data_IF_087737236882
#
_entry.id   IF_087737236882
#
_cell.length_a   1.000
_cell.length_b   1.000
_cell.length_c   1.000
_cell.angle_alpha   90.00
_cell.angle_beta   90.00
_cell.angle_gamma   90.00
#
_symmetry.space_group_name_H-M   'P 1'
#
loop_
_entity.id
_entity.type
_entity.pdbx_description
1 polymer ?
#
# COMPACT_ATOMS: atom_id res chain seq x y z
N UNK A 1 5.05 -19.80 -7.50
CA UNK A 1 4.16 -19.02 -6.01
C UNK A 1 5.32 -17.77 -5.75
N UNK A 2 4.93 -17.26 -6.29
CA UNK A 2 5.88 -16.02 -5.35
C UNK A 2 5.06 -15.53 -3.99
N UNK A 3 5.84 -16.00 -3.20
CA UNK A 3 5.55 -15.11 -2.28
C UNK A 3 5.33 -13.83 -1.80
N UNK A 4 5.00 -13.41 -0.58
CA UNK A 4 4.84 -12.18 -0.20
C UNK A 4 6.04 -11.79 0.35
N UNK A 5 7.17 -12.54 0.68
CA UNK A 5 8.21 -12.13 1.32
C UNK A 5 9.20 -12.23 0.03
N UNK A 6 9.08 -13.14 -1.42
CA UNK A 6 9.60 -12.67 -2.53
C UNK A 6 9.15 -10.89 -3.00
N UNK A 7 7.96 -10.43 -2.60
CA UNK A 7 7.53 -9.20 -3.06
C UNK A 7 8.01 -7.91 -2.23
N UNK A 8 9.41 -7.87 -1.39
CA UNK A 8 9.55 -6.76 -0.57
C UNK A 8 8.30 -6.23 0.33
N UNK A 9 7.65 -7.47 1.14
CA UNK A 9 6.92 -7.47 2.22
C UNK A 9 7.31 -7.95 3.32
N UNK A 10 8.67 -8.93 3.08
CA UNK A 10 8.98 -9.56 4.01
C UNK A 10 9.54 -9.17 5.47
N UNK A 11 10.67 -9.56 6.03
CA UNK A 11 10.84 -9.44 7.50
C UNK A 11 11.86 -7.92 7.33
N UNK A 12 12.44 -7.07 6.47
CA UNK A 12 13.05 -6.20 5.87
C UNK A 12 11.97 -5.30 6.22
N UNK A 13 10.81 -5.14 5.39
CA UNK A 13 9.49 -4.62 5.82
C UNK A 13 9.05 -4.35 7.24
N UNK A 14 8.60 -5.46 7.76
CA UNK A 14 8.09 -5.22 9.25
C UNK A 14 9.36 -5.12 9.89
N UNK A 15 10.47 -4.94 10.00
CA UNK A 15 11.55 -4.54 10.36
C UNK A 15 11.63 -2.55 10.56
N UNK A 16 11.76 -2.56 9.32
CA UNK A 16 11.43 -1.51 8.94
C UNK A 16 10.07 -0.70 9.52
N UNK A 17 9.24 -1.32 9.06
CA UNK A 17 8.15 -0.63 10.04
C UNK A 17 8.21 -0.11 11.72
N UNK A 18 8.43 -1.56 12.51
CA UNK A 18 8.87 -1.48 13.87
C UNK A 18 9.59 -0.30 14.24
N UNK A 19 11.05 -0.36 13.30
CA UNK A 19 11.60 0.93 13.98
C UNK A 19 10.70 2.57 13.57
N UNK A 20 10.67 2.59 12.14
CA UNK A 20 9.70 4.11 12.17
C UNK A 20 8.14 4.07 12.50
N UNK A 21 7.79 3.16 13.00
CA UNK A 21 6.19 3.47 13.17
C UNK A 21 6.15 4.54 14.65
N UNK A 22 7.35 4.53 15.55
CA UNK A 22 6.93 5.49 16.72
C UNK A 22 7.44 6.86 15.95
N UNK A 23 8.23 6.79 14.82
CA UNK A 23 8.30 8.39 14.44
C UNK A 23 6.71 8.81 13.70
N UNK A 24 5.86 8.13 12.97
CA UNK A 24 5.04 8.23 12.70
C UNK A 24 3.72 8.37 13.20
N UNK A 25 3.53 9.08 14.42
CA UNK A 25 2.67 9.56 15.31
C UNK A 25 2.73 10.78 15.14
N UNK A 26 1.37 11.44 15.08
CA UNK A 26 1.31 13.07 15.38
C UNK A 26 1.74 12.98 13.54
N UNK A 27 2.12 12.40 13.36
CA UNK A 27 2.51 12.96 11.00
C UNK A 27 0.81 12.76 10.65
N UNK A 28 0.94 13.71 9.96
CA UNK A 28 -0.21 13.41 8.77
C UNK A 28 -0.37 12.19 8.20
N UNK A 29 -1.30 11.71 8.16
CA UNK A 29 -1.57 10.64 6.94
C UNK A 29 -1.13 10.91 5.26
N UNK A 30 -0.80 10.64 4.81
CA UNK A 30 -0.67 10.98 3.50
C UNK A 30 -1.18 10.82 2.58
N UNK A 31 -2.60 10.22 2.85
CA UNK A 31 -3.89 9.48 1.87
C UNK A 31 -4.89 10.51 2.78
N UNK A 32 -5.54 11.31 3.59
CA UNK A 32 -6.23 11.56 4.11
C UNK A 32 -6.18 12.90 5.30
N UNK A 33 -4.49 13.72 5.17
CA UNK A 33 -4.22 14.20 6.12
C UNK A 33 -4.61 14.29 7.60
N UNK A 34 -5.22 13.82 8.05
CA UNK A 34 -5.24 13.24 9.49
C UNK A 34 -4.18 12.95 10.18
N UNK A 35 -4.07 13.35 11.25
CA UNK A 35 -2.62 12.98 12.55
C UNK A 35 -3.15 11.31 12.48
N UNK A 36 -1.64 10.78 12.66
CA UNK A 36 -1.56 9.23 12.77
C UNK A 36 -1.68 9.21 14.39
N UNK A 37 -2.28 8.38 15.10
CA UNK A 37 -2.28 8.49 16.50
C UNK A 37 -2.25 7.00 17.07
N UNK A 38 -1.06 6.92 18.31
CA UNK A 38 -0.82 5.66 18.81
C UNK A 38 -2.24 4.95 19.15
N UNK A 39 -1.97 3.40 18.71
CA UNK A 39 -3.30 2.44 18.87
C UNK A 39 -3.65 2.09 17.70
N UNK A 40 -4.02 3.29 16.78
CA UNK A 40 -4.02 3.35 15.30
C UNK A 40 -3.69 2.36 14.45
N UNK A 41 -4.53 1.28 13.82
CA UNK A 41 -3.50 0.53 12.88
C UNK A 41 -2.64 1.14 11.83
N UNK A 42 -1.54 1.33 11.41
CA UNK A 42 -0.42 2.20 10.40
C UNK A 42 0.09 1.27 9.41
N UNK A 43 -0.07 1.30 8.63
CA UNK A 43 1.13 0.89 7.47
C UNK A 43 1.54 1.50 6.36
N UNK A 44 3.17 0.94 6.31
CA UNK A 44 4.39 1.49 6.07
C UNK A 44 3.77 1.26 4.50
N UNK A 45 3.70 2.76 3.79
CA UNK A 45 3.44 2.59 2.06
C UNK A 45 4.31 2.82 1.64
N UNK A 46 3.85 1.71 0.22
CA UNK A 46 4.49 1.91 -0.59
C UNK A 46 4.62 2.11 -2.10
N UNK A 47 5.81 2.89 -2.85
CA UNK A 47 5.31 2.88 -4.02
C UNK A 47 4.73 1.77 -5.20
N UNK A 48 4.04 2.09 -6.13
CA UNK A 48 3.25 0.73 -7.03
C UNK A 48 4.08 0.02 -7.36
N UNK A 49 5.62 0.32 -7.90
CA UNK A 49 6.66 -0.35 -8.35
C UNK A 49 7.76 -0.37 -6.89
N UNK A 50 7.05 -0.55 -5.74
CA UNK A 50 7.71 -1.22 -4.64
C UNK A 50 9.13 -1.17 -4.27
N UNK A 51 9.61 0.13 -5.05
CA UNK A 51 10.79 0.75 -4.78
C UNK A 51 11.44 1.53 -3.82
N UNK A 52 10.17 1.98 -3.25
CA UNK A 52 10.85 3.02 -2.04
C UNK A 52 9.16 2.75 -1.37
N UNK A 53 9.18 3.83 -0.54
CA UNK A 53 8.21 3.85 0.77
C UNK A 53 7.93 5.38 0.63
N UNK A 54 6.32 5.52 0.94
CA UNK A 54 5.93 7.06 0.79
C UNK A 54 5.80 7.76 2.11
N UNK A 55 5.96 6.77 3.09
CA UNK A 55 5.26 6.78 4.64
C UNK A 55 4.46 6.35 5.19
N UNK A 56 4.20 6.59 6.61
CA UNK A 56 2.87 5.71 6.95
C UNK A 56 1.88 6.22 6.65
N UNK A 57 0.83 5.92 6.46
CA UNK A 57 -0.99 5.54 6.82
C UNK A 57 -1.79 4.74 7.36
N UNK A 58 -2.66 5.18 7.63
CA UNK A 58 -4.25 4.37 8.50
C UNK A 58 -4.01 3.30 7.19
N UNK A 59 -3.84 2.23 7.83
CA UNK A 59 -4.14 0.44 7.18
C UNK A 59 -5.33 0.91 6.04
N UNK A 60 -6.85 1.77 7.10
CA UNK A 60 -7.65 1.91 5.82
C UNK A 60 -7.62 2.37 4.99
N UNK A 61 -6.71 3.74 4.58
CA UNK A 61 -6.17 4.65 3.78
C UNK A 61 -5.85 3.43 2.89
N UNK A 62 -4.73 3.30 3.18
CA UNK A 62 -3.53 2.50 2.52
C UNK A 62 -4.50 1.02 1.31
N UNK A 63 -5.38 0.37 1.91
CA UNK A 63 -5.72 -1.15 1.80
C UNK A 63 -6.87 -0.27 0.75
N UNK A 64 -7.33 0.64 0.80
CA UNK A 64 -8.27 1.35 0.29
C UNK A 64 -7.82 1.84 -1.55
N UNK A 65 -6.40 2.55 -1.26
CA UNK A 65 -5.54 2.70 -2.12
C UNK A 65 -5.79 1.83 -3.32
N UNK A 66 -5.05 0.66 -2.50
CA UNK A 66 -4.53 -0.31 -2.75
C UNK A 66 -5.73 -1.30 -3.83
N UNK A 67 -6.78 -1.35 -3.12
CA UNK A 67 -7.94 -1.83 -3.61
C UNK A 67 -8.27 -1.29 -4.83
N UNK A 68 -8.41 0.35 -5.18
CA UNK A 68 -9.02 1.23 -6.21
C UNK A 68 -7.77 0.81 -7.29
N UNK A 69 -6.87 0.96 -7.34
CA UNK A 69 -5.71 0.19 -8.32
C UNK A 69 -5.62 -1.00 -8.44
N UNK A 70 -5.65 -2.02 -7.68
CA UNK A 70 -5.93 -3.81 -8.15
C UNK A 70 -7.61 -3.22 -9.31
N UNK A 71 -8.74 -3.04 -8.96
CA UNK A 71 -9.62 -2.56 -9.71
C UNK A 71 -10.01 -2.14 -10.86
N UNK A 72 -9.04 -0.93 -11.00
CA UNK A 72 -9.01 -0.04 -11.86
C UNK A 72 -7.62 -0.87 -13.07
N UNK A 73 -6.49 -2.02 -12.65
CA UNK A 73 -6.06 -2.86 -13.12
C UNK A 73 -7.02 -3.97 -13.63
N UNK A 74 -8.05 -4.58 -13.06
CA UNK A 74 -8.83 -5.43 -13.47
C UNK A 74 -9.68 -5.25 -15.01
N UNK A 75 -9.69 -3.78 -14.45
CA UNK A 75 -11.00 -3.37 -15.54
C UNK A 75 -10.35 -2.94 -16.47
N UNK A 76 -9.06 -2.21 -16.66
CA UNK A 76 -7.85 -2.64 -17.98
C UNK A 76 -8.34 -4.28 -19.00
N UNK A 77 -7.80 -4.85 -17.65
CA UNK A 77 -7.42 -6.60 -18.11
C UNK A 77 -8.75 -6.54 -18.77
N UNK A 78 -10.00 -6.59 -18.43
CA UNK A 78 -11.26 -7.05 -19.06
C UNK A 78 -11.31 -6.68 -20.54
N UNK A 79 -11.99 -4.87 -20.58
CA UNK A 79 -11.30 -4.03 -21.89
C UNK A 79 -10.76 -4.56 -23.35
N UNK A 80 -10.10 -5.07 -22.56
CA UNK A 80 -8.52 -6.02 -24.02
C UNK A 80 -9.22 -7.23 -24.14
N UNK A 81 -9.90 -8.04 -23.27
CA UNK A 81 -9.97 -9.54 -24.42
C UNK A 81 -11.24 -9.12 -24.83
N UNK A 82 -12.21 -8.29 -24.87
CA UNK A 82 -13.63 -7.95 -25.42
C UNK A 82 -13.50 -7.28 -27.28
N UNK A 83 -12.23 -7.42 -27.77
CA UNK A 83 -11.35 -7.13 -28.88
C UNK A 83 -10.89 -7.66 -30.40
N UNK A 84 -11.65 -8.83 -30.12
CA UNK A 84 -11.51 -10.45 -31.06
C UNK A 84 -12.11 -10.19 -31.94
N UNK A 85 -12.21 -9.62 -33.12
CA UNK A 85 -13.02 -9.63 -34.34
C UNK A 85 -13.32 -11.05 -34.79
N UNK A 86 -14.26 -11.82 -34.63
CA UNK A 86 -14.92 -12.87 -35.71
C UNK A 86 -14.15 -13.02 -36.72
#
# INVERSE_FOLDING_TARGET
>A
MSSTSDRGYGADHQAIRKVLLDEAYGQPCHHCGHPMLKGQALDLDHTADRTGYRGFAHASCNRRDGARRGNARRRRSASLRTSEPW
#
